data_IF_995948754063
#
_entry.id   IF_995948754063
#
_cell.length_a   1.000
_cell.length_b   1.000
_cell.length_c   1.000
_cell.angle_alpha   90.00
_cell.angle_beta   90.00
_cell.angle_gamma   90.00
#
_symmetry.space_group_name_H-M   'P 1'
#
loop_
_entity.id
_entity.type
_entity.pdbx_description
1 polymer ?
#
# COMPACT_ATOMS: atom_id res chain seq x y z
N UNK A 1 -14.42 36.47 23.76
CA UNK A 1 -12.89 35.43 24.47
C UNK A 1 -12.99 34.53 24.59
N UNK A 2 -12.02 33.94 24.68
CA UNK A 2 -11.49 32.65 25.35
C UNK A 2 -11.92 31.33 25.28
N UNK A 3 -11.81 31.00 23.71
CA UNK A 3 -10.02 29.89 23.84
C UNK A 3 -11.18 28.23 24.28
N UNK A 4 -11.53 27.05 23.73
CA UNK A 4 -10.66 25.75 23.33
C UNK A 4 -11.00 25.79 22.04
N UNK A 5 -10.11 25.83 20.92
CA UNK A 5 -9.62 24.86 20.14
C UNK A 5 -8.89 23.20 21.05
N UNK A 6 -10.21 22.43 21.11
CA UNK A 6 -9.88 21.35 21.43
C UNK A 6 -9.95 20.07 20.07
N UNK A 7 -9.32 20.37 18.64
CA UNK A 7 -8.80 19.71 18.03
C UNK A 7 -7.84 19.35 18.13
N UNK A 8 -7.24 18.97 18.82
CA UNK A 8 -5.66 18.02 19.18
C UNK A 8 -6.32 17.07 18.09
N UNK A 9 -4.83 16.41 16.81
CA UNK A 9 -5.02 15.79 16.22
C UNK A 9 -3.65 14.81 17.10
N UNK A 10 -5.17 13.48 17.32
CA UNK A 10 -4.60 13.18 17.61
C UNK A 10 -3.35 11.92 16.99
N UNK A 11 -2.12 12.39 17.27
CA UNK A 11 -0.70 11.48 16.82
C UNK A 11 -1.01 9.63 17.01
N UNK A 12 -1.84 9.38 16.42
CA UNK A 12 -2.19 8.25 16.44
C UNK A 12 -1.17 7.03 17.03
N UNK A 13 -1.40 6.89 18.05
CA UNK A 13 0.49 6.04 18.77
C UNK A 13 0.48 4.54 17.43
N UNK A 14 1.50 4.45 17.29
CA UNK A 14 2.13 3.62 16.12
C UNK A 14 1.67 2.15 16.69
N UNK A 15 0.79 1.37 16.84
CA UNK A 15 0.72 0.03 16.80
C UNK A 15 1.24 -1.06 15.78
N UNK A 16 2.24 -1.53 16.07
CA UNK A 16 2.86 -2.63 15.31
C UNK A 16 2.10 -3.36 15.64
N UNK A 17 1.86 -4.09 16.46
CA UNK A 17 1.09 -5.30 16.99
C UNK A 17 -0.28 -5.54 15.79
N UNK A 18 -1.01 -4.83 15.60
CA UNK A 18 -2.12 -4.12 14.88
C UNK A 18 -1.69 -4.61 13.11
N UNK A 19 -0.93 -3.32 12.93
CA UNK A 19 -0.06 -3.62 11.51
C UNK A 19 0.73 -5.02 11.05
N UNK A 20 1.59 -5.61 12.58
CA UNK A 20 2.10 -6.83 11.75
C UNK A 20 1.34 -7.89 11.03
N UNK A 21 -0.16 -8.30 12.11
CA UNK A 21 -0.90 -9.27 12.04
C UNK A 21 -1.94 -8.98 10.29
N UNK A 22 -2.03 -7.68 9.60
CA UNK A 22 -1.99 -7.60 8.94
C UNK A 22 -1.05 -7.82 7.61
N UNK A 23 -1.57 -8.37 6.72
CA UNK A 23 -0.46 -8.57 5.39
C UNK A 23 -0.36 -7.45 4.89
N UNK A 24 0.23 -6.51 4.83
CA UNK A 24 0.74 -5.47 4.20
C UNK A 24 0.70 -5.40 2.44
N UNK A 25 1.28 -6.57 1.97
CA UNK A 25 1.66 -6.47 1.04
C UNK A 25 -0.07 -6.35 0.04
N UNK A 26 -1.06 -6.57 0.77
CA UNK A 26 -2.43 -6.38 0.12
C UNK A 26 -2.25 -4.84 0.04
N UNK A 27 -1.95 -3.65 0.70
CA UNK A 27 -1.86 -2.29 0.28
C UNK A 27 -0.85 -2.15 -0.66
N UNK A 28 -0.05 -2.80 -1.00
CA UNK A 28 0.60 -2.74 -2.50
C UNK A 28 -0.15 -3.45 -3.95
N UNK A 29 -0.89 -4.39 -3.46
CA UNK A 29 -1.14 -4.62 -4.66
C UNK A 29 -2.87 -4.03 -4.95
N UNK A 30 -3.27 -3.26 -4.04
CA UNK A 30 -4.66 -2.34 -3.88
C UNK A 30 -4.35 -1.38 -4.91
N UNK A 31 -3.03 -0.88 -4.12
CA UNK A 31 -2.51 0.53 -5.15
C UNK A 31 -2.04 0.10 -6.64
N UNK A 32 -1.41 -1.01 -7.02
CA UNK A 32 -1.50 -1.18 -7.99
C UNK A 32 -2.60 -1.48 -9.11
N UNK A 33 -3.74 -2.13 -8.30
CA UNK A 33 -4.84 -2.12 -9.12
C UNK A 33 -6.02 -1.31 -9.37
N UNK A 34 -5.52 -0.16 -8.55
CA UNK A 34 -6.25 1.14 -8.60
C UNK A 34 -6.00 1.86 -9.57
N UNK A 35 -4.61 1.64 -9.70
CA UNK A 35 -3.60 2.33 -11.16
C UNK A 35 -3.98 1.64 -12.50
N UNK A 36 -3.91 0.00 -12.75
CA UNK A 36 -3.71 -0.47 -13.74
C UNK A 36 -5.02 -0.82 -14.30
N UNK A 37 -6.07 -0.77 -13.16
CA UNK A 37 -7.55 -1.13 -13.47
C UNK A 37 -7.41 -2.45 -13.68
N UNK A 38 -6.86 -3.38 -14.16
CA UNK A 38 -6.29 -4.49 -14.47
C UNK A 38 -6.16 -5.72 -13.63
N UNK A 39 -6.77 -7.14 -13.15
CA UNK A 39 -6.17 -7.57 -12.07
C UNK A 39 -4.96 -8.54 -13.03
N UNK A 40 -5.43 -8.93 -14.25
CA UNK A 40 -3.96 -9.51 -14.84
C UNK A 40 -2.69 -8.64 -14.86
N UNK A 41 -3.04 -7.45 -15.51
CA UNK A 41 -1.96 -6.43 -15.79
C UNK A 41 -1.11 -6.11 -13.97
N UNK A 42 -1.72 -6.05 -12.87
CA UNK A 42 -1.55 -6.40 -11.55
C UNK A 42 -1.02 -7.49 -11.10
N UNK A 43 -1.02 -8.72 -11.53
CA UNK A 43 -0.93 -9.83 -11.25
C UNK A 43 0.92 -9.69 -12.12
N UNK A 44 0.75 -9.52 -12.91
CA UNK A 44 2.20 -9.78 -14.24
C UNK A 44 3.41 -8.26 -13.32
N UNK A 45 2.38 -6.70 -13.45
CA UNK A 45 3.31 -6.44 -13.02
C UNK A 45 4.51 -6.49 -11.69
N UNK A 46 3.82 -7.35 -10.43
CA UNK A 46 4.13 -7.93 -9.03
C UNK A 46 4.40 -8.81 -9.25
N UNK A 47 4.72 -9.41 -10.49
CA UNK A 47 5.33 -11.06 -10.76
C UNK A 47 4.65 -11.88 -9.54
N UNK A 48 3.10 -11.98 -9.76
CA UNK A 48 2.17 -12.69 -8.55
C UNK A 48 1.09 -13.72 -9.37
N UNK A 49 0.80 -14.59 -8.63
CA UNK A 49 -1.00 -14.84 -9.84
C UNK A 49 -1.40 -14.35 -9.17
N UNK A 50 -2.76 -14.25 -10.67
CA UNK A 50 -3.95 -13.89 -10.64
C UNK A 50 -4.45 -14.28 -8.77
N UNK A 51 -4.84 -15.94 -8.22
CA UNK A 51 -4.96 -15.98 -7.25
C UNK A 51 -4.72 -15.12 -5.74
N UNK A 52 -3.49 -14.55 -6.24
CA UNK A 52 -2.41 -14.01 -4.59
C UNK A 52 -3.26 -12.35 -4.58
N UNK A 53 -3.82 -11.56 -6.35
CA UNK A 53 -4.40 -10.61 -6.07
C UNK A 53 -5.84 -10.45 -5.74
N UNK A 54 -6.77 -11.76 -6.09
CA UNK A 54 -8.06 -12.30 -5.66
C UNK A 54 -8.01 -11.74 -4.42
N UNK A 55 -7.40 -12.80 -3.72
CA UNK A 55 -7.28 -12.92 -2.36
C UNK A 55 -6.95 -11.88 -1.72
N UNK A 56 -5.77 -10.88 -1.54
CA UNK A 56 -5.60 -9.94 -1.49
C UNK A 56 -6.90 -9.08 -1.18
N UNK A 57 -7.09 -9.19 -2.75
CA UNK A 57 -8.95 -7.98 -2.48
C UNK A 57 -9.69 -8.56 -1.62
N UNK A 58 -9.90 -9.55 -1.72
CA UNK A 58 -11.08 -10.52 -0.36
C UNK A 58 -10.72 -9.90 0.82
N UNK A 59 -9.60 -10.07 1.05
CA UNK A 59 -8.97 -9.52 2.66
C UNK A 59 -9.37 -7.87 2.80
N UNK A 60 -9.11 -7.47 1.26
CA UNK A 60 -9.31 -5.65 2.02
C UNK A 60 -10.79 -5.33 1.73
N UNK A 61 -11.81 -6.44 1.47
CA UNK A 61 -13.19 -6.25 1.22
C UNK A 61 -13.67 -6.32 2.40
N UNK A 62 -13.21 -7.42 3.06
CA UNK A 62 -13.51 -7.85 4.67
C UNK A 62 -13.15 -6.58 5.49
N UNK A 63 -12.03 -6.18 5.38
CA UNK A 63 -11.67 -5.13 6.21
C UNK A 63 -12.06 -3.83 6.13
N UNK A 64 -12.37 -3.52 5.13
CA UNK A 64 -13.07 -1.99 4.74
C UNK A 64 -14.88 -1.85 4.70
N UNK A 65 -15.11 -3.10 4.58
CA UNK A 65 -16.77 -3.72 4.08
C UNK A 65 -17.11 -3.13 3.22
N UNK A 66 -16.57 -3.14 2.16
CA UNK A 66 -17.16 -2.35 0.68
C UNK A 66 -16.05 -3.51 -0.34
N UNK A 67 -16.76 -3.42 -1.72
CA UNK A 67 -15.95 -4.26 -2.45
C UNK A 67 -15.49 -3.66 -3.43
N UNK A 68 -14.74 -2.42 -3.00
CA UNK A 68 -13.88 -1.80 -3.11
C UNK A 68 -13.43 -1.29 -5.15
N UNK A 69 -14.04 -2.55 -5.64
CA UNK A 69 -13.70 -2.39 -7.34
C UNK A 69 -14.63 -3.36 -7.76
N UNK A 70 -15.49 -2.81 -8.72
CA UNK A 70 -16.76 -3.60 -9.64
C UNK A 70 -15.89 -3.70 -11.08
N UNK A 71 -16.60 -5.05 -11.55
CA UNK A 71 -16.27 -4.94 -13.46
C UNK A 71 -16.99 -4.37 -13.68
N UNK A 72 -16.67 -3.43 -14.69
CA UNK A 72 -17.12 -2.35 -15.71
C UNK A 72 -16.88 -2.27 -16.97
N UNK A 73 -17.30 -2.74 -18.08
CA UNK A 73 -16.01 -2.83 -19.07
C UNK A 73 -15.15 -3.45 -19.45
N UNK A 74 -14.62 -4.80 -18.69
CA UNK A 74 -13.69 -5.28 -18.70
C UNK A 74 -12.65 -4.72 -18.28
N UNK A 75 -12.81 -3.53 -17.40
CA UNK A 75 -12.08 -3.30 -16.35
C UNK A 75 -12.53 -3.13 -14.66
N UNK A 76 -11.44 -3.02 -14.42
CA UNK A 76 -12.09 -2.99 -12.39
C UNK A 76 -12.00 -1.32 -12.24
N UNK A 77 -13.41 -0.98 -12.33
CA UNK A 77 -13.45 0.44 -11.43
C UNK A 77 -13.56 0.31 -10.38
N UNK A 78 -12.92 1.43 -9.46
CA UNK A 78 -12.87 1.61 -8.13
C UNK A 78 -14.66 2.22 -7.48
N UNK A 79 -14.65 1.80 -6.20
CA UNK A 79 -16.03 2.35 -5.82
C UNK A 79 -15.11 3.53 -4.77
N UNK A 80 -16.44 4.35 -3.85
CA UNK A 80 -16.26 6.06 -3.25
C UNK A 80 -14.35 5.62 -2.15
N UNK A 81 -14.84 4.27 -1.56
CA UNK A 81 -14.41 3.95 -0.64
C UNK A 81 -12.65 3.95 -0.83
N UNK A 82 -13.18 2.86 -2.04
CA UNK A 82 -11.20 3.11 -2.70
C UNK A 82 -10.72 3.86 -3.24
N UNK A 83 -11.58 4.96 -4.30
CA UNK A 83 -10.85 6.31 -4.36
C UNK A 83 -10.44 7.06 -3.07
N UNK A 84 -10.98 6.91 -1.94
CA UNK A 84 -10.83 7.77 -0.28
C UNK A 84 -9.63 7.19 0.04
N UNK A 85 -9.76 5.71 -0.43
CA UNK A 85 -8.18 4.97 0.61
C UNK A 85 -7.02 5.23 -0.59
N UNK A 86 -7.10 5.28 -1.54
CA UNK A 86 -6.03 5.36 -3.00
C UNK A 86 -5.41 6.56 -2.71
N UNK A 87 -6.42 7.54 -2.16
CA UNK A 87 -5.65 9.08 -2.13
C UNK A 87 -4.90 9.17 -0.62
N UNK A 88 -5.34 8.61 0.42
CA UNK A 88 -4.25 8.71 1.48
C UNK A 88 -3.26 7.46 1.77
N UNK A 89 -3.42 6.39 0.62
CA UNK A 89 -2.47 5.16 0.88
C UNK A 89 -1.36 5.30 0.03
N UNK A 90 -1.41 6.13 -1.43
CA UNK A 90 -0.69 6.03 -2.17
C UNK A 90 0.37 6.99 -1.68
N UNK A 91 0.37 7.99 -1.17
CA UNK A 91 1.33 9.16 -0.86
C UNK A 91 1.79 7.88 0.09
N UNK A 92 1.50 7.26 1.28
CA UNK A 92 2.10 7.23 1.94
C UNK A 92 3.07 5.75 1.90
N UNK A 93 2.62 4.69 0.67
CA UNK A 93 3.64 4.29 0.29
C UNK A 93 4.91 4.54 -0.65
N UNK A 94 4.46 5.64 -1.38
CA UNK A 94 5.66 6.23 -1.80
C UNK A 94 6.63 7.09 -0.96
N UNK A 95 6.18 7.12 0.54
CA UNK A 95 7.06 7.28 1.58
C UNK A 95 7.83 6.60 1.73
N UNK A 96 6.96 5.46 2.43
CA UNK A 96 7.63 4.29 2.35
C UNK A 96 9.24 3.53 1.38
N UNK A 97 8.57 3.29 -0.13
CA UNK A 97 9.56 3.63 -0.61
C UNK A 97 10.77 4.30 -1.20
N UNK A 98 10.51 5.60 -0.67
CA UNK A 98 11.56 7.06 -0.67
C UNK A 98 12.51 6.45 0.83
N UNK A 99 12.06 5.66 1.67
CA UNK A 99 12.81 5.34 2.87
C UNK A 99 13.89 4.28 2.35
N UNK A 100 12.92 3.10 1.63
CA UNK A 100 13.91 1.95 1.57
C UNK A 100 14.52 2.63 0.26
N UNK A 101 14.78 3.49 -0.69
CA UNK A 101 15.32 3.83 -1.90
C UNK A 101 16.85 4.47 -1.61
N UNK A 102 16.75 5.31 -0.26
CA UNK A 102 17.45 6.03 0.60
C UNK A 102 18.97 4.66 0.97
N UNK A 103 18.09 3.66 1.66
CA UNK A 103 19.27 2.54 2.34
C UNK A 103 19.95 1.66 1.23
N UNK A 104 19.09 1.81 -0.26
CA UNK A 104 19.85 1.46 -1.49
C UNK A 104 20.71 1.67 -2.12
N UNK A 105 20.94 3.16 -1.67
CA UNK A 105 21.81 3.92 -2.57
C UNK A 105 22.78 4.68 -1.25
N UNK A 106 22.98 4.30 -0.38
CA UNK A 106 23.88 4.08 1.09
C UNK A 106 24.92 3.03 0.98
N UNK A 107 24.27 1.59 0.82
CA UNK A 107 25.20 0.88 0.70
C UNK A 107 25.96 0.40 -0.98
N UNK A 108 25.69 1.67 -2.01
CA UNK A 108 26.65 1.10 -2.75
C UNK A 108 27.56 2.27 -3.54
N UNK A 109 27.52 2.88 -1.66
CA UNK A 109 28.68 3.41 -1.73
C UNK A 109 29.79 2.99 -0.37
N UNK A 110 29.84 1.37 0.05
CA UNK A 110 30.62 0.64 0.65
C UNK A 110 31.39 -0.59 -0.90
N UNK A 111 32.07 0.03 -0.67
CA UNK A 111 33.01 -1.24 -1.24
C UNK A 111 33.28 -2.49 -0.59
N UNK A 112 32.93 -3.49 -1.45
CA UNK A 112 33.39 -4.96 -0.60
C UNK A 112 34.64 -4.60 0.01
N UNK A 113 35.34 -4.92 1.19
CA UNK A 113 36.18 -4.93 1.93
C UNK A 113 36.73 -5.83 1.23
N UNK A 114 37.94 -5.52 0.58
CA UNK A 114 38.92 -6.16 -0.42
C UNK A 114 39.79 -7.08 0.54
N UNK A 115 39.40 -8.63 1.45
CA UNK A 115 39.76 -8.96 1.71
C UNK A 115 40.99 -9.84 0.95
N UNK A 116 42.10 -9.00 1.42
CA UNK A 116 43.66 -9.08 0.80
C UNK A 116 44.45 -10.13 1.84
N UNK A 117 44.23 -11.54 1.55
CA UNK A 117 45.10 -12.42 1.63
C UNK A 117 44.84 -13.89 1.59
#
# INVERSE_FOLDING_TARGET
MVDKVSSETATSSFNAGYLSRFNLNCLVIFATLYREKSVTRTSELLNIGQPAVSNSLSKLRLAFQDQLFHRKEGAMAPTQVADNMAKRLIPLLSGIQCVLEQHADNDRGREPAVMKR
#
